data_IF_209290952853
#
_entry.id   IF_209290952853
#
_cell.length_a   1.000
_cell.length_b   1.000
_cell.length_c   1.000
_cell.angle_alpha   90.00
_cell.angle_beta   90.00
_cell.angle_gamma   90.00
#
_symmetry.space_group_name_H-M   'P 1'
#
loop_
_entity.id
_entity.type
_entity.pdbx_description
1 polymer ?
#
# COMPACT_ATOMS: atom_id res chain seq x y z
N UNK A 1 -27.83 -59.71 35.42
CA UNK A 1 -27.58 -58.78 34.64
C UNK A 1 -26.44 -57.87 35.01
N UNK A 2 -24.91 -58.25 34.82
CA UNK A 2 -23.82 -58.23 35.51
C UNK A 2 -22.93 -57.16 34.05
N UNK A 3 -23.52 -57.68 32.84
CA UNK A 3 -22.91 -56.86 31.99
C UNK A 3 -23.09 -55.34 31.61
N UNK A 4 -23.92 -55.11 32.23
CA UNK A 4 -24.64 -53.41 31.87
C UNK A 4 -23.47 -52.62 33.12
N UNK A 5 -23.14 -53.37 33.74
CA UNK A 5 -22.40 -52.49 35.01
C UNK A 5 -20.90 -52.33 34.58
N UNK A 6 -20.24 -53.40 34.14
CA UNK A 6 -18.69 -53.30 33.37
C UNK A 6 -18.46 -52.53 32.26
N UNK A 7 -19.12 -52.12 31.39
CA UNK A 7 -19.78 -51.36 29.97
C UNK A 7 -19.48 -49.60 30.41
N UNK A 8 -20.84 -49.33 31.89
CA UNK A 8 -21.14 -47.88 31.82
C UNK A 8 -19.31 -47.92 32.22
N UNK A 9 -18.86 -48.65 33.78
CA UNK A 9 -17.14 -48.40 34.18
C UNK A 9 -16.11 -47.82 33.33
N UNK A 10 -16.30 -48.76 31.64
CA UNK A 10 -14.96 -48.81 30.71
C UNK A 10 -15.30 -47.50 30.22
N UNK A 11 -16.49 -47.20 29.78
CA UNK A 11 -16.84 -45.88 28.78
C UNK A 11 -16.64 -44.67 30.17
N UNK A 12 -16.54 -44.59 31.29
CA UNK A 12 -16.53 -43.60 32.16
C UNK A 12 -14.67 -43.57 32.12
N UNK A 13 -13.85 -44.53 32.69
CA UNK A 13 -12.29 -44.43 32.24
C UNK A 13 -11.88 -43.42 31.09
N UNK A 14 -12.64 -44.08 29.86
CA UNK A 14 -12.03 -43.57 28.29
C UNK A 14 -11.91 -42.42 28.50
N UNK A 15 -13.08 -41.88 29.02
CA UNK A 15 -13.46 -40.52 28.83
C UNK A 15 -12.69 -39.62 29.79
N UNK A 16 -12.13 -40.03 30.78
CA UNK A 16 -11.15 -39.67 31.63
C UNK A 16 -9.79 -39.54 31.20
N UNK A 17 -9.09 -40.30 30.37
CA UNK A 17 -7.71 -40.00 29.72
C UNK A 17 -7.65 -39.27 28.57
N UNK A 18 -8.55 -38.73 27.55
CA UNK A 18 -8.87 -38.33 26.91
C UNK A 18 -8.73 -36.76 27.42
N UNK A 19 -8.67 -36.11 28.38
CA UNK A 19 -8.29 -35.07 29.37
C UNK A 19 -6.89 -35.15 29.88
N UNK A 20 -5.79 -35.41 29.72
CA UNK A 20 -4.70 -35.05 29.85
C UNK A 20 -4.49 -33.84 28.61
N UNK A 21 -5.34 -32.85 28.71
CA UNK A 21 -4.40 -31.88 27.84
C UNK A 21 -3.18 -31.40 28.26
N UNK A 22 -2.33 -32.00 27.79
CA UNK A 22 -0.99 -31.33 28.10
C UNK A 22 -0.91 -29.79 27.97
N UNK A 23 -0.83 -29.10 29.17
CA UNK A 23 -0.56 -28.26 29.45
C UNK A 23 0.70 -27.95 28.68
N UNK A 24 0.64 -27.66 27.40
CA UNK A 24 1.72 -27.00 26.32
C UNK A 24 2.11 -25.61 26.83
N UNK A 25 3.01 -26.08 27.69
CA UNK A 25 4.06 -24.91 28.15
C UNK A 25 3.42 -23.09 27.77
N UNK A 26 2.41 -22.62 28.48
CA UNK A 26 1.59 -21.17 27.66
C UNK A 26 3.22 -20.44 27.80
N UNK A 27 3.71 -20.00 26.69
CA UNK A 27 4.57 -18.81 26.17
C UNK A 27 4.36 -17.47 26.80
N UNK A 28 5.21 -17.41 27.93
CA UNK A 28 4.96 -16.13 28.28
C UNK A 28 5.59 -15.12 27.38
N UNK A 29 4.49 -14.78 26.39
CA UNK A 29 4.86 -13.50 25.31
C UNK A 29 5.73 -12.25 25.52
N UNK A 30 5.34 -11.89 27.12
CA UNK A 30 5.64 -10.51 27.72
C UNK A 30 7.58 -10.85 27.53
N UNK A 31 7.88 -11.54 28.19
CA UNK A 31 9.51 -12.19 28.51
C UNK A 31 10.07 -12.72 27.18
N UNK A 32 9.36 -13.06 25.96
CA UNK A 32 10.14 -13.92 25.06
C UNK A 32 10.96 -12.81 24.29
N UNK A 33 12.09 -13.43 23.83
CA UNK A 33 13.05 -12.24 23.01
C UNK A 33 12.51 -12.64 21.61
N UNK A 34 11.61 -11.67 20.81
CA UNK A 34 11.41 -11.67 19.35
C UNK A 34 12.21 -11.91 18.84
N UNK A 35 13.76 -11.27 18.50
CA UNK A 35 14.66 -11.78 17.71
C UNK A 35 15.56 -12.94 18.12
N UNK A 36 15.23 -13.67 19.16
CA UNK A 36 15.67 -14.97 19.38
C UNK A 36 15.12 -16.19 18.98
N UNK A 37 14.25 -16.16 18.40
CA UNK A 37 13.20 -17.03 17.83
C UNK A 37 13.60 -17.76 16.46
N UNK A 38 14.21 -19.09 16.71
CA UNK A 38 14.44 -19.88 15.47
C UNK A 38 13.44 -20.43 14.93
N UNK A 39 12.37 -20.68 14.67
CA UNK A 39 10.79 -20.83 14.15
C UNK A 39 10.24 -19.82 14.80
N UNK A 40 9.05 -19.14 13.45
CA UNK A 40 8.30 -18.05 13.80
C UNK A 40 6.95 -18.86 13.45
N UNK A 41 6.65 -20.34 13.38
CA UNK A 41 5.82 -20.58 13.55
C UNK A 41 5.47 -21.30 14.83
N UNK A 42 6.70 -21.50 15.55
CA UNK A 42 6.59 -22.47 16.48
C UNK A 42 7.29 -21.59 17.81
N UNK A 43 6.65 -21.06 18.61
CA UNK A 43 7.79 -20.41 19.94
C UNK A 43 7.98 -21.02 20.81
N UNK A 44 6.71 -22.51 21.06
CA UNK A 44 6.82 -23.05 21.87
C UNK A 44 5.30 -23.34 22.37
N UNK A 45 4.79 -24.46 22.36
CA UNK A 45 3.50 -25.83 22.06
C UNK A 45 2.66 -24.94 21.16
N UNK A 46 3.24 -25.02 19.76
CA UNK A 46 2.71 -25.24 18.54
C UNK A 46 2.13 -23.49 18.21
N UNK A 47 2.40 -22.67 19.02
CA UNK A 47 1.92 -21.60 19.02
C UNK A 47 3.06 -20.60 17.75
N UNK A 48 2.87 -19.71 16.94
CA UNK A 48 3.43 -19.14 16.35
C UNK A 48 3.49 -17.68 16.59
N UNK A 49 4.51 -17.08 16.41
CA UNK A 49 4.91 -15.34 16.95
C UNK A 49 3.66 -14.33 16.65
N UNK A 50 2.95 -14.74 15.70
CA UNK A 50 1.94 -13.42 15.19
C UNK A 50 0.72 -13.67 15.99
N UNK A 51 0.13 -14.99 16.71
CA UNK A 51 -0.98 -15.33 16.85
C UNK A 51 -1.79 -14.54 17.51
N UNK A 52 -1.03 -13.32 18.24
CA UNK A 52 -2.07 -12.15 18.70
C UNK A 52 -1.86 -11.37 17.76
N UNK A 53 -1.74 -11.39 16.85
CA UNK A 53 -1.71 -10.25 15.83
C UNK A 53 -3.13 -10.07 15.37
N UNK A 54 -3.42 -8.58 15.45
CA UNK A 54 -4.70 -7.90 14.88
C UNK A 54 -4.42 -7.20 13.84
N UNK A 55 -6.15 -7.12 13.40
CA UNK A 55 -6.00 -6.52 11.68
C UNK A 55 -4.74 -5.12 11.64
N UNK A 56 -4.57 -4.23 12.81
CA UNK A 56 -3.43 -3.57 12.43
C UNK A 56 -1.94 -4.09 12.33
N UNK A 57 -1.92 -4.84 13.02
CA UNK A 57 -0.46 -5.67 12.74
C UNK A 57 -0.04 -6.48 11.52
N UNK A 58 -1.19 -7.23 11.22
CA UNK A 58 -1.15 -6.97 9.55
C UNK A 58 -1.12 -6.21 8.63
N UNK A 59 -1.32 -5.48 9.19
CA UNK A 59 -1.71 -3.74 8.17
C UNK A 59 -0.33 -3.76 7.91
N UNK A 60 0.39 -3.61 9.12
CA UNK A 60 1.67 -2.85 9.24
C UNK A 60 2.42 -3.97 8.40
N UNK A 61 2.50 -5.28 8.82
CA UNK A 61 3.48 -6.00 8.28
C UNK A 61 3.22 -6.01 6.74
N UNK A 62 2.40 -6.42 6.35
CA UNK A 62 2.14 -5.85 5.28
C UNK A 62 2.64 -4.27 4.35
N UNK A 63 2.12 -3.43 4.92
CA UNK A 63 3.00 -2.02 4.55
C UNK A 63 4.85 -2.12 4.77
N UNK A 64 5.12 -2.94 5.58
CA UNK A 64 6.54 -3.27 5.87
C UNK A 64 7.24 -4.07 4.34
N UNK A 65 6.47 -4.92 4.29
CA UNK A 65 6.84 -6.13 3.41
C UNK A 65 6.98 -5.33 1.95
N UNK A 66 5.60 -4.92 1.61
CA UNK A 66 5.65 -4.13 0.59
C UNK A 66 6.31 -3.12 -0.19
N UNK A 67 6.95 -2.19 0.99
CA UNK A 67 7.70 -1.00 0.74
C UNK A 67 9.21 -1.91 0.59
N UNK A 68 9.05 -2.69 1.32
CA UNK A 68 11.08 -3.68 1.24
C UNK A 68 10.99 -4.01 0.30
N UNK A 69 10.02 -5.00 -0.68
CA UNK A 69 10.28 -5.88 -2.33
C UNK A 69 9.92 -4.20 -3.13
N UNK A 70 9.44 -3.19 -2.95
CA UNK A 70 9.43 -2.19 -3.51
C UNK A 70 10.59 -1.50 -3.82
N UNK A 71 11.47 -1.58 -2.68
CA UNK A 71 12.70 -0.42 -2.85
C UNK A 71 13.98 -1.27 -3.61
N UNK A 72 13.37 -2.61 -3.30
CA UNK A 72 14.62 -3.85 -4.01
C UNK A 72 14.18 -3.78 -5.56
N UNK A 73 13.57 -4.25 -5.98
CA UNK A 73 12.57 -4.64 -7.18
C UNK A 73 13.14 -3.40 -8.04
N UNK A 74 12.89 -1.76 -7.71
CA UNK A 74 12.82 -0.78 -8.29
C UNK A 74 14.61 -0.84 -8.81
N UNK A 75 15.41 -1.01 -7.72
CA UNK A 75 16.69 -0.88 -7.91
C UNK A 75 17.23 -1.83 -9.48
N UNK A 76 16.68 -3.05 -8.54
CA UNK A 76 16.38 -4.12 -10.10
C UNK A 76 16.07 -3.62 -11.65
N UNK A 77 15.05 -2.65 -11.35
CA UNK A 77 14.51 -2.08 -12.77
C UNK A 77 15.29 -1.37 -13.13
N UNK A 78 15.93 -0.67 -12.42
CA UNK A 78 16.80 1.01 -12.53
C UNK A 78 17.92 0.65 -13.26
N UNK A 79 18.61 -0.62 -12.83
CA UNK A 79 19.76 -1.56 -13.07
C UNK A 79 21.23 -0.06 -13.59
N UNK A 80 20.84 0.87 -12.58
CA UNK A 80 21.97 1.77 -12.40
C UNK A 80 22.20 2.17 -10.96
N UNK A 81 23.66 2.04 -10.87
CA UNK A 81 24.56 2.23 -9.62
C UNK A 81 24.58 3.77 -8.47
N UNK A 82 23.90 4.60 -9.55
CA UNK A 82 23.79 5.78 -8.55
C UNK A 82 22.19 5.96 -8.44
N UNK A 83 21.29 4.89 -8.94
CA UNK A 83 19.70 4.93 -8.26
C UNK A 83 19.53 4.12 -7.41
N UNK A 84 20.29 4.45 -6.21
CA UNK A 84 19.88 3.63 -5.10
C UNK A 84 19.13 3.34 -4.08
N UNK A 85 17.45 3.42 -4.53
CA UNK A 85 16.60 3.88 -4.74
C UNK A 85 15.07 4.86 -4.81
N UNK A 86 14.12 4.77 -4.38
CA UNK A 86 12.74 5.61 -5.13
C UNK A 86 12.69 6.89 -4.31
N UNK A 87 12.44 7.85 -4.83
CA UNK A 87 12.36 9.18 -4.54
C UNK A 87 11.14 9.30 -3.40
N UNK A 88 11.12 10.23 -2.80
CA UNK A 88 9.81 10.19 -1.99
C UNK A 88 8.31 10.52 -3.13
N UNK A 89 8.64 11.55 -3.67
CA UNK A 89 7.84 12.13 -4.34
C UNK A 89 7.20 10.74 -5.41
N UNK A 90 7.93 10.03 -5.82
CA UNK A 90 7.52 9.01 -6.96
C UNK A 90 7.52 7.84 -6.15
N UNK A 91 7.15 7.96 -4.54
CA UNK A 91 6.81 6.31 -3.73
C UNK A 91 5.55 5.97 -4.33
N UNK A 92 4.51 6.96 -4.43
CA UNK A 92 2.86 6.39 -4.59
C UNK A 92 3.23 5.81 -6.18
N UNK A 93 3.64 6.47 -6.96
CA UNK A 93 3.81 5.97 -8.25
C UNK A 93 4.06 4.42 -8.70
N UNK A 94 5.17 4.24 -7.95
CA UNK A 94 6.17 3.03 -8.11
C UNK A 94 5.21 2.10 -7.44
N UNK A 95 3.97 2.24 -6.37
CA UNK A 95 3.59 1.71 -5.52
C UNK A 95 2.74 0.88 -6.29
N UNK A 96 2.00 1.90 -7.13
CA UNK A 96 0.73 1.41 -8.07
C UNK A 96 1.40 0.80 -9.09
N UNK A 97 2.90 1.18 -9.54
CA UNK A 97 2.85 0.47 -11.08
C UNK A 97 3.29 -1.34 -10.54
N UNK A 98 3.80 -1.30 -9.69
CA UNK A 98 3.86 -2.43 -9.20
C UNK A 98 2.79 -3.66 -8.78
N UNK A 99 2.12 -3.12 -7.37
CA UNK A 99 0.96 -3.79 -6.75
C UNK A 99 -0.04 -3.58 -7.28
N UNK A 100 -0.86 -3.01 -8.38
CA UNK A 100 -1.90 -2.01 -8.98
C UNK A 100 -2.98 -1.64 -8.22
N UNK A 101 -1.89 -1.25 -6.97
CA UNK A 101 -2.96 -0.94 -5.37
C UNK A 101 -2.72 0.73 -5.23
N UNK A 102 -3.28 1.63 -4.45
CA UNK A 102 -3.04 3.06 -4.16
C UNK A 102 -2.63 3.05 -2.91
N UNK A 103 -1.70 3.61 -2.69
CA UNK A 103 -0.88 4.20 -1.17
C UNK A 103 -1.66 4.93 -1.20
N UNK A 104 -2.01 5.01 -0.15
CA UNK A 104 -3.09 6.36 0.73
C UNK A 104 -2.38 6.53 2.34
N UNK A 105 -1.80 8.00 2.51
CA UNK A 105 -1.62 7.82 3.62
C UNK A 105 -2.64 7.87 4.90
N UNK A 106 -3.79 8.45 4.41
CA UNK A 106 -4.94 8.29 5.10
C UNK A 106 -5.46 7.31 5.93
N UNK A 107 -5.26 6.08 5.29
CA UNK A 107 -5.53 5.12 5.64
C UNK A 107 -4.70 4.88 6.92
N UNK A 108 -3.81 4.87 6.90
CA UNK A 108 -2.99 4.85 8.18
C UNK A 108 -3.03 6.04 9.07
N UNK A 109 -3.49 6.54 9.13
CA UNK A 109 -4.09 7.99 9.96
C UNK A 109 -2.80 8.99 10.17
N UNK A 110 -2.48 9.13 8.96
CA UNK A 110 -1.14 10.29 8.74
C UNK A 110 -1.67 10.99 7.30
N UNK A 111 -0.67 11.73 7.15
CA UNK A 111 -1.16 13.18 6.36
C UNK A 111 0.01 13.00 4.79
N UNK A 112 1.55 12.95 5.50
CA UNK A 112 2.38 12.91 4.28
C UNK A 112 2.87 11.43 3.97
N UNK A 113 3.76 11.14 3.27
CA UNK A 113 4.44 9.98 2.67
C UNK A 113 5.47 9.41 3.74
N UNK A 114 6.34 11.05 3.87
CA UNK A 114 7.31 10.95 5.29
C UNK A 114 6.19 10.23 6.30
N UNK A 115 5.51 11.12 7.14
CA UNK A 115 4.76 10.25 8.63
C UNK A 115 4.53 8.72 8.45
N UNK A 116 4.09 8.07 6.88
CA UNK A 116 3.99 6.96 6.53
C UNK A 116 5.37 6.16 6.83
N UNK A 117 6.31 6.49 6.51
CA UNK A 117 7.93 6.02 5.98
C UNK A 117 8.06 5.62 7.97
N UNK A 118 7.76 6.92 8.37
CA UNK A 118 8.28 6.75 9.87
C UNK A 118 7.20 6.44 10.68
N UNK A 119 6.11 5.68 10.76
CA UNK A 119 5.46 4.48 11.00
C UNK A 119 6.16 2.95 10.57
N UNK A 120 6.69 2.73 10.03
CA UNK A 120 8.04 1.61 9.23
C UNK A 120 9.39 2.10 9.23
N UNK A 121 10.28 2.91 10.09
CA UNK A 121 11.41 3.44 10.14
C UNK A 121 11.76 2.09 10.73
N UNK A 122 11.68 1.07 10.69
CA UNK A 122 12.34 -0.30 11.28
C UNK A 122 12.86 -0.94 10.19
N UNK A 123 11.97 -1.03 8.54
CA UNK A 123 12.00 -1.14 7.79
C UNK A 123 12.40 -0.44 6.32
N UNK A 124 12.20 0.79 6.01
CA UNK A 124 12.50 1.59 4.84
C UNK A 124 13.15 2.80 6.02
N UNK A 125 13.82 3.49 5.51
CA UNK A 125 14.53 5.09 6.21
C UNK A 125 14.43 5.82 4.60
N UNK A 126 14.39 6.86 4.76
CA UNK A 126 14.61 8.44 3.96
C UNK A 126 15.73 8.96 4.21
N UNK A 127 16.60 8.96 3.47
CA UNK A 127 18.02 9.79 3.02
C UNK A 127 17.66 11.10 3.16
N UNK A 128 18.05 11.85 4.22
CA UNK A 128 17.68 13.48 4.75
C UNK A 128 18.10 14.18 3.97
N UNK A 129 18.97 13.49 3.15
CA UNK A 129 19.79 14.55 2.04
C UNK A 129 19.21 14.61 0.81
N UNK A 130 19.23 13.09 0.31
CA UNK A 130 18.25 12.81 -0.87
C UNK A 130 17.06 12.87 -1.19
N UNK A 131 16.10 12.90 -0.15
CA UNK A 131 14.80 12.30 -0.02
C UNK A 131 14.58 10.58 -0.54
N UNK A 132 15.96 9.85 -0.70
CA UNK A 132 15.53 8.26 -1.32
C UNK A 132 15.15 7.57 -0.38
N UNK A 133 14.07 6.82 -0.61
CA UNK A 133 13.39 5.82 0.44
C UNK A 133 14.42 4.48 -0.05
N UNK A 134 15.26 4.05 1.30
CA UNK A 134 16.44 3.04 1.59
C UNK A 134 15.53 1.75 2.08
N UNK A 135 16.08 0.39 1.99
CA UNK A 135 15.45 -0.53 2.93
C UNK A 135 17.04 -0.66 3.84
N UNK A 136 16.52 -0.79 5.06
CA UNK A 136 17.69 -1.19 5.98
C UNK A 136 17.68 -3.07 5.95
N UNK A 137 16.67 -3.64 5.50
CA UNK A 137 16.94 -4.66 5.31
C UNK A 137 17.40 -5.18 3.98
N UNK A 138 18.61 -6.49 3.87
CA UNK A 138 19.51 -6.80 3.05
C UNK A 138 18.34 -7.63 1.77
N UNK A 139 18.80 -7.59 0.79
CA UNK A 139 17.77 -7.98 -0.26
C UNK A 139 17.81 -9.83 -0.43
N UNK A 140 18.84 -10.55 -0.29
CA UNK A 140 19.20 -11.23 -0.22
C UNK A 140 19.01 -12.55 1.36
N UNK A 141 17.45 -12.23 1.64
CA UNK A 141 17.09 -12.61 3.26
C UNK A 141 16.75 -14.27 2.79
N UNK A 142 17.40 -15.02 3.95
CA UNK A 142 17.17 -16.06 3.84
C UNK A 142 15.82 -16.66 4.05
N UNK A 143 15.17 -15.65 4.79
CA UNK A 143 13.55 -16.07 5.65
C UNK A 143 12.89 -14.98 6.16
N UNK A 144 11.74 -14.30 5.55
CA UNK A 144 11.09 -13.83 5.58
C UNK A 144 10.08 -13.37 7.11
N UNK A 145 10.28 -14.77 7.94
CA UNK A 145 10.55 -14.16 8.97
C UNK A 145 10.27 -12.94 10.20
N UNK A 146 11.92 -12.25 9.61
CA UNK A 146 12.27 -11.14 10.37
C UNK A 146 11.13 -10.07 10.24
N UNK A 147 10.21 -10.08 9.42
CA UNK A 147 9.05 -8.93 8.85
C UNK A 147 8.20 -8.85 10.03
N UNK A 148 7.88 -11.18 10.66
CA UNK A 148 6.57 -10.46 11.97
C UNK A 148 7.68 -10.53 13.06
N UNK A 149 8.88 -10.74 13.26
CA UNK A 149 9.24 -10.23 14.75
C UNK A 149 9.75 -8.86 14.45
N UNK A 150 9.76 -8.24 13.41
CA UNK A 150 9.74 -6.49 13.52
C UNK A 150 8.73 -6.29 14.10
N UNK A 151 7.35 -6.64 12.95
CA UNK A 151 5.99 -6.66 13.58
C UNK A 151 5.36 -6.86 15.03
N UNK A 152 5.76 -7.28 15.30
CA UNK A 152 6.03 -8.10 16.84
C UNK A 152 6.59 -7.26 17.93
N UNK A 153 7.89 -6.90 17.73
CA UNK A 153 8.81 -6.05 18.53
C UNK A 153 8.18 -4.73 18.32
N UNK A 154 7.64 -3.95 17.19
CA UNK A 154 6.65 -2.72 17.04
C UNK A 154 5.93 -2.39 18.12
N UNK A 155 5.03 -4.10 17.61
CA UNK A 155 3.26 -3.79 18.05
C UNK A 155 3.56 -4.16 20.33
N UNK A 156 4.73 -4.69 20.74
CA UNK A 156 4.93 -4.60 22.03
C UNK A 156 5.31 -3.10 22.33
N UNK A 157 6.35 -2.19 21.70
CA UNK A 157 6.80 -0.88 21.55
C UNK A 157 5.33 -0.35 21.76
N UNK A 158 4.75 -0.30 20.96
CA UNK A 158 3.63 0.31 20.76
C UNK A 158 2.53 0.20 22.54
N UNK A 159 2.83 -0.89 22.14
CA UNK A 159 1.49 -1.44 23.67
C UNK A 159 2.00 -0.40 24.98
N UNK A 160 3.17 -0.55 24.92
CA UNK A 160 3.88 0.31 26.80
C UNK A 160 4.00 1.01 26.08
N UNK A 161 4.36 1.92 25.31
CA UNK A 161 3.98 3.80 24.73
C UNK A 161 2.70 4.03 25.16
N UNK A 162 1.69 3.42 25.06
CA UNK A 162 0.10 3.40 25.04
C UNK A 162 -0.37 2.98 26.18
N UNK A 163 0.24 1.90 27.05
CA UNK A 163 -0.21 1.96 28.77
C UNK A 163 0.65 3.17 29.31
N UNK A 164 1.71 3.49 28.84
CA UNK A 164 2.28 4.88 29.97
C UNK A 164 1.47 6.25 29.96
N UNK A 165 0.36 6.12 29.09
CA UNK A 165 0.06 7.22 28.45
C UNK A 165 0.27 8.47 27.32
N UNK A 166 1.22 7.36 26.72
CA UNK A 166 1.44 8.20 25.27
C UNK A 166 0.54 8.15 23.90
N UNK A 167 -0.83 8.29 23.86
CA UNK A 167 -1.91 8.24 23.19
C UNK A 167 -1.39 8.64 21.55
N UNK A 168 -0.32 9.07 21.46
CA UNK A 168 0.10 9.35 19.62
C UNK A 168 0.97 8.32 19.40
N UNK A 169 1.19 6.97 20.22
CA UNK A 169 1.53 5.54 19.76
C UNK A 169 0.55 4.89 19.19
N UNK A 170 -1.25 5.16 18.91
CA UNK A 170 -2.13 4.52 18.89
C UNK A 170 -2.29 4.40 17.14
N UNK A 171 -2.49 3.52 16.55
CA UNK A 171 -2.84 3.69 15.19
C UNK A 171 -4.13 3.80 15.37
N UNK A 172 -3.92 4.62 13.75
CA UNK A 172 -5.60 5.25 13.54
C UNK A 172 -5.76 4.62 12.42
N UNK A 173 -6.15 3.45 12.16
CA UNK A 173 -5.65 2.71 10.60
C UNK A 173 -7.61 3.14 10.64
N UNK A 174 -7.66 3.29 9.41
CA UNK A 174 -9.18 3.21 8.53
C UNK A 174 -9.01 1.92 7.73
N UNK A 175 -10.26 0.79 8.12
CA UNK A 175 -10.76 0.06 7.49
C UNK A 175 -10.30 0.14 5.81
N UNK A 176 -10.11 -0.25 5.18
CA UNK A 176 -10.65 -0.04 3.52
C UNK A 176 -11.32 -1.85 3.15
N UNK A 177 -12.66 -1.55 3.66
CA UNK A 177 -13.68 -2.38 2.99
C UNK A 177 -13.26 -2.34 1.12
N UNK A 178 -12.17 -3.50 0.94
CA UNK A 178 -12.36 -4.21 -0.67
C UNK A 178 -13.77 -3.74 -1.31
N UNK A 179 -14.81 -2.77 -1.86
CA UNK A 179 -15.37 -2.97 -2.42
C UNK A 179 -15.34 -3.97 -3.62
N UNK A 180 -14.94 -5.12 -3.66
CA UNK A 180 -15.16 -6.03 -4.53
C UNK A 180 -15.84 -5.61 -6.02
N UNK A 181 -15.32 -5.21 -6.97
CA UNK A 181 -15.81 -4.16 -7.99
C UNK A 181 -17.05 -4.66 -8.77
N UNK A 182 -18.24 -3.47 -8.66
CA UNK A 182 -19.08 -3.55 -9.12
C UNK A 182 -18.51 -2.59 -10.12
N UNK A 183 -17.76 -3.28 -10.87
CA UNK A 183 -17.77 -2.57 -12.63
C UNK A 183 -19.04 -3.08 -13.33
N UNK A 184 -20.23 -2.53 -13.00
CA UNK A 184 -20.68 -2.25 -14.28
C UNK A 184 -20.95 -1.05 -15.24
N UNK A 185 -20.51 -2.26 -16.27
CA UNK A 185 -21.02 -1.06 -17.43
C UNK A 185 -21.96 -0.19 -17.59
N UNK A 186 -21.77 1.46 -18.10
CA UNK A 186 -23.20 2.01 -17.95
C UNK A 186 -23.42 0.90 -19.14
N UNK A 187 -24.68 0.27 -19.27
CA UNK A 187 -25.70 -0.26 -20.77
C UNK A 187 -25.50 1.05 -21.53
N UNK A 188 -25.98 0.35 -22.53
CA UNK A 188 -26.01 1.27 -23.67
C UNK A 188 -27.51 1.93 -23.43
N UNK A 189 -27.34 3.77 -23.59
CA UNK A 189 -28.42 4.82 -23.53
C UNK A 189 -29.47 4.31 -24.75
N UNK A 190 -30.93 4.21 -24.56
CA UNK A 190 -31.83 4.36 -25.44
C UNK A 190 -31.58 5.51 -26.72
N UNK A 191 -31.83 5.45 -27.61
CA UNK A 191 -32.07 6.41 -28.20
C UNK A 191 -32.68 7.58 -27.80
N UNK A 192 -33.07 8.30 -28.25
CA UNK A 192 -33.86 9.57 -28.09
C UNK A 192 -34.60 9.54 -29.34
N UNK A 193 -35.72 9.84 -29.55
CA UNK A 193 -36.69 9.69 -30.65
C UNK A 193 -36.62 11.53 -31.45
N UNK A 194 -36.73 10.85 -32.85
CA UNK A 194 -35.97 12.13 -33.84
C UNK A 194 -37.45 13.04 -33.69
N UNK A 195 -37.66 14.27 -33.74
CA UNK A 195 -38.82 14.87 -33.54
C UNK A 195 -39.04 15.18 -34.98
N UNK A 196 -40.09 14.31 -35.88
CA UNK A 196 -40.61 15.43 -37.18
C UNK A 196 -40.69 16.74 -37.42
N UNK A 197 -40.83 17.12 -38.50
CA UNK A 197 -40.57 18.64 -38.81
C UNK A 197 -41.92 19.21 -38.41
N UNK A 198 -41.46 20.60 -37.67
CA UNK A 198 -43.22 21.61 -37.08
C UNK A 198 -42.78 22.57 -38.85
N UNK A 199 -44.55 22.54 -38.81
CA UNK A 199 -45.56 23.57 -39.77
C UNK A 199 -44.68 24.72 -39.82
N UNK A 200 -44.61 25.63 -40.70
CA UNK A 200 -44.42 26.98 -40.63
C UNK A 200 -46.02 27.66 -41.05
N UNK A 201 -45.71 28.99 -39.88
CA UNK A 201 -46.86 29.79 -39.36
C UNK A 201 -46.70 30.97 -40.32
N UNK A 202 -47.63 31.58 -41.30
CA UNK A 202 -47.25 32.60 -42.25
C UNK A 202 -47.96 33.81 -41.73
N UNK A 203 -47.27 34.86 -41.22
CA UNK A 203 -47.50 36.36 -41.28
C UNK A 203 -48.75 37.15 -40.45
N UNK A 204 -48.23 38.45 -39.68
CA UNK A 204 -49.02 39.26 -39.71
C UNK A 204 -48.53 40.44 -38.48
N UNK A 205 -48.86 41.99 -38.67
CA UNK A 205 -47.85 43.04 -38.87
C UNK A 205 -47.53 43.42 -37.21
N UNK A 206 -46.34 43.73 -37.58
CA UNK A 206 -45.42 45.05 -36.35
C UNK A 206 -46.52 46.21 -35.61
N UNK A 207 -45.68 46.51 -34.64
CA UNK A 207 -45.66 47.85 -34.16
C UNK A 207 -44.20 47.61 -33.72
N UNK A 208 -43.92 49.23 -34.01
CA UNK A 208 -42.61 49.81 -33.82
C UNK A 208 -42.29 50.20 -32.25
N UNK A 209 -40.80 50.05 -31.94
CA UNK A 209 -39.90 50.76 -30.74
C UNK A 209 -39.22 50.31 -30.01
N UNK A 210 -37.99 50.88 -29.49
CA UNK A 210 -37.15 51.03 -28.43
C UNK A 210 -35.91 49.82 -28.74
N UNK A 211 -35.06 50.34 -29.08
CA UNK A 211 -33.54 50.33 -28.98
C UNK A 211 -32.96 49.26 -27.90
N UNK A 212 -32.63 48.34 -28.57
CA UNK A 212 -30.90 47.81 -28.16
C UNK A 212 -30.37 47.86 -27.11
N UNK A 213 -30.19 46.83 -26.32
CA UNK A 213 -28.58 46.40 -25.76
C UNK A 213 -28.47 44.93 -26.02
N UNK A 214 -27.78 44.27 -27.12
CA UNK A 214 -27.99 42.89 -27.24
C UNK A 214 -26.18 42.21 -26.14
N UNK A 215 -26.59 41.50 -24.98
CA UNK A 215 -25.95 40.88 -24.48
C UNK A 215 -25.61 39.47 -25.01
N UNK A 216 -24.43 39.02 -25.63
CA UNK A 216 -23.81 38.22 -26.38
C UNK A 216 -23.62 37.30 -25.37
N UNK A 217 -24.39 35.58 -25.18
CA UNK A 217 -23.37 34.53 -24.29
C UNK A 217 -22.67 34.48 -25.65
N UNK A 218 -21.46 33.47 -25.20
CA UNK A 218 -20.56 32.47 -26.24
C UNK A 218 -20.38 31.57 -24.76
N UNK A 219 -21.25 30.13 -25.25
CA UNK A 219 -20.13 29.21 -24.62
C UNK A 219 -19.01 28.73 -26.00
N UNK A 220 -18.26 27.97 -25.16
CA UNK A 220 -16.97 27.49 -25.98
C UNK A 220 -16.23 26.48 -25.16
N UNK A 221 -16.37 25.75 -25.53
CA UNK A 221 -15.46 24.19 -25.06
C UNK A 221 -13.93 24.23 -25.28
N UNK A 222 -13.11 24.41 -23.96
CA UNK A 222 -12.05 24.53 -24.45
C UNK A 222 -11.11 23.14 -24.52
N UNK A 223 -11.17 22.29 -26.07
CA UNK A 223 -10.61 21.12 -26.40
C UNK A 223 -8.91 21.41 -26.39
N UNK A 224 -8.09 20.19 -25.68
CA UNK A 224 -6.82 20.07 -26.12
C UNK A 224 -6.31 19.70 -27.41
N UNK A 225 -5.31 20.56 -27.67
CA UNK A 225 -4.65 20.17 -28.82
C UNK A 225 -3.72 18.70 -28.77
N UNK A 226 -4.12 17.79 -29.26
CA UNK A 226 -3.82 16.72 -29.97
C UNK A 226 -2.17 17.05 -31.22
N UNK A 227 -0.89 16.77 -30.39
CA UNK A 227 -0.07 17.09 -31.51
C UNK A 227 0.23 16.40 -32.02
N UNK A 228 0.20 16.47 -33.46
CA UNK A 228 0.61 15.79 -34.70
C UNK A 228 1.98 15.98 -34.79
N UNK A 229 2.95 14.88 -35.69
CA UNK A 229 4.01 14.84 -35.66
C UNK A 229 4.89 16.67 -36.38
N UNK A 230 5.60 16.78 -35.99
CA UNK A 230 6.68 17.61 -36.47
C UNK A 230 7.88 17.51 -36.08
N UNK A 231 8.94 17.63 -37.38
CA UNK A 231 10.46 16.80 -38.11
C UNK A 231 11.22 17.72 -37.08
N UNK A 232 12.21 17.11 -36.66
CA UNK A 232 13.27 17.67 -35.58
C UNK A 232 14.14 17.96 -37.18
N UNK A 233 14.82 19.58 -37.10
CA UNK A 233 16.50 19.40 -37.61
C UNK A 233 17.59 19.55 -37.05
N UNK A 234 18.38 18.69 -38.00
CA UNK A 234 19.30 18.43 -37.56
C UNK A 234 20.65 19.27 -37.14
N UNK A 235 21.45 18.76 -36.07
CA UNK A 235 22.35 20.24 -35.37
C UNK A 235 23.75 19.24 -35.60
N UNK A 236 24.71 20.12 -36.40
CA UNK A 236 25.65 19.48 -36.42
C UNK A 236 26.60 19.11 -35.86
N UNK A 237 27.39 18.23 -35.78
CA UNK A 237 28.60 17.46 -35.87
C UNK A 237 29.88 18.22 -35.22
N UNK A 238 30.21 18.74 -34.18
CA UNK A 238 31.76 18.64 -33.88
C UNK A 238 32.41 18.60 -33.17
N UNK A 239 33.62 17.78 -32.75
CA UNK A 239 34.30 16.90 -31.98
C UNK A 239 35.14 17.48 -30.60
N UNK A 240 35.22 16.68 -29.58
CA UNK A 240 36.59 16.34 -29.15
C UNK A 240 37.03 17.23 -28.00
N UNK A 241 36.89 17.24 -26.88
CA UNK A 241 38.77 17.77 -26.05
C UNK A 241 38.33 16.95 -25.00
N UNK A 242 39.43 16.16 -24.69
CA UNK A 242 39.65 15.64 -23.20
C UNK A 242 40.52 16.34 -22.26
N UNK A 243 40.56 16.61 -21.07
CA UNK A 243 41.66 16.31 -20.29
C UNK A 243 41.97 15.40 -19.72
N UNK A 244 43.06 15.30 -19.74
CA UNK A 244 44.17 14.47 -19.30
C UNK A 244 44.93 14.37 -18.29
N UNK A 245 45.34 13.49 -17.58
CA UNK A 245 46.50 13.94 -16.69
C UNK A 245 45.61 13.71 -14.84
N UNK A 246 45.83 12.76 -14.14
CA UNK A 246 47.10 12.30 -13.87
C UNK A 246 47.12 10.69 -13.14
N UNK A 247 48.53 9.97 -13.77
CA UNK A 247 48.81 8.82 -13.39
C UNK A 247 49.59 8.92 -12.22
N UNK A 248 49.72 7.88 -11.48
CA UNK A 248 50.74 7.29 -10.65
C UNK A 248 51.13 5.47 -10.89
N UNK A 249 52.00 5.46 -11.29
CA UNK A 249 52.71 4.24 -11.18
C UNK A 249 54.11 4.00 -10.48
N UNK A 250 54.10 2.67 -9.30
CA UNK A 250 55.36 2.40 -9.00
C UNK A 250 54.45 1.36 -8.03
#
# INVERSE_FOLDING_TARGET
>A
GDGQKEESAKEGAEAAEEKEEKEEPAVDFDKLDVFGVEDVLDIGGGQPLFSQFAYEDWTMLSLRFEIYILAHAFRKDANDPDRVGVHLDHLSFYYTKYFKKTLNPKTFGVDGMKDLLDLIKDTAVLDGKSQVVRTVLPEDMESFGVFAMITEAARRYRIRRVSLGDESAALKLTQQVAVAGASAAPGPRPAAPVAGPRPVVVGGPRPVGATTVAAVRPGGAVGWPRNGAGTFPQAGVSPAARPAWWGYGR
#
